data_IF_656489766102
#
_entry.id   IF_656489766102
#
_cell.length_a   1.000
_cell.length_b   1.000
_cell.length_c   1.000
_cell.angle_alpha   90.00
_cell.angle_beta   90.00
_cell.angle_gamma   90.00
#
_symmetry.space_group_name_H-M   'P 1'
#
loop_
_entity.id
_entity.type
_entity.pdbx_description
1 polymer ?
#
# COMPACT_ATOMS: atom_id res chain seq x y z
N UNK A 1 16.21 20.50 1.91
CA UNK A 1 15.02 19.38 1.75
C UNK A 1 15.48 18.42 0.56
N UNK A 2 16.34 18.37 -0.36
CA UNK A 2 16.85 17.93 -1.44
C UNK A 2 17.77 16.63 -1.15
N UNK A 3 18.34 16.49 -0.30
CA UNK A 3 19.26 15.12 0.14
C UNK A 3 17.94 13.90 0.85
N UNK A 4 17.38 14.47 1.46
CA UNK A 4 16.25 13.17 1.82
C UNK A 4 15.67 12.61 0.85
N UNK A 5 15.04 13.07 0.04
CA UNK A 5 13.92 13.07 -1.18
C UNK A 5 15.49 11.91 -1.86
N UNK A 6 16.72 12.77 -2.34
CA UNK A 6 17.59 11.42 -3.07
C UNK A 6 17.96 10.21 -2.10
N UNK A 7 17.53 10.64 -0.78
CA UNK A 7 17.68 9.37 0.23
C UNK A 7 17.31 8.05 -0.09
N UNK A 8 15.58 8.81 0.22
CA UNK A 8 14.48 7.92 -0.03
C UNK A 8 14.24 7.05 -1.22
N UNK A 9 14.74 7.88 -2.94
CA UNK A 9 14.51 7.31 -3.78
C UNK A 9 15.90 6.07 -3.90
N UNK A 10 16.89 6.49 -3.20
CA UNK A 10 17.99 5.49 -3.62
C UNK A 10 17.82 4.42 -2.67
N UNK A 11 17.34 4.10 -1.70
CA UNK A 11 16.37 3.04 -0.58
C UNK A 11 15.48 2.10 -1.97
N UNK A 12 14.56 2.98 -2.61
CA UNK A 12 13.58 2.91 -3.47
C UNK A 12 14.17 1.45 -4.65
N UNK A 13 15.48 1.90 -5.00
CA UNK A 13 16.55 1.85 -6.08
C UNK A 13 17.44 0.48 -5.85
N UNK A 14 17.14 0.37 -4.42
CA UNK A 14 17.96 -0.68 -3.40
C UNK A 14 19.42 -0.44 -3.89
N UNK A 15 19.79 0.60 -4.04
CA UNK A 15 21.24 1.51 -3.56
C UNK A 15 21.53 1.86 -2.29
N UNK A 16 20.81 1.84 -0.95
CA UNK A 16 21.07 2.21 -0.04
C UNK A 16 19.98 1.41 0.88
N UNK A 17 20.99 1.38 2.38
CA UNK A 17 20.68 0.78 3.00
C UNK A 17 19.76 1.31 4.40
N UNK A 18 18.50 0.56 5.55
CA UNK A 18 17.86 1.52 6.29
C UNK A 18 18.94 2.47 7.49
N UNK A 19 20.51 1.77 7.20
CA UNK A 19 21.50 2.27 8.11
C UNK A 19 21.94 3.97 7.93
N UNK A 20 21.91 3.99 6.24
CA UNK A 20 21.96 5.23 5.94
C UNK A 20 21.26 6.58 6.11
N UNK A 21 19.89 6.11 7.02
CA UNK A 21 18.87 7.01 7.54
C UNK A 21 19.38 7.83 8.87
N UNK A 22 19.42 8.98 8.92
CA UNK A 22 19.81 9.47 10.21
C UNK A 22 18.99 9.52 11.41
N UNK A 23 19.66 9.31 12.21
CA UNK A 23 18.73 8.88 13.56
C UNK A 23 18.44 10.58 13.99
N UNK A 24 16.88 10.25 13.32
CA UNK A 24 16.09 11.65 13.97
C UNK A 24 14.42 11.16 14.41
N UNK A 25 14.20 11.38 15.60
CA UNK A 25 12.63 10.90 15.79
C UNK A 25 12.21 12.26 15.41
N UNK A 26 12.42 13.26 15.34
CA UNK A 26 11.57 14.41 14.41
C UNK A 26 11.30 14.12 12.76
N UNK A 27 12.37 13.86 12.21
CA UNK A 27 11.82 13.16 11.12
C UNK A 27 10.88 11.94 10.93
N UNK A 28 10.82 11.07 11.67
CA UNK A 28 10.38 10.14 11.73
C UNK A 28 8.28 10.50 12.10
N UNK A 29 8.47 11.38 12.82
CA UNK A 29 7.25 12.02 13.06
C UNK A 29 6.79 12.72 12.21
N UNK A 30 7.55 13.85 11.42
CA UNK A 30 7.38 14.22 10.20
C UNK A 30 6.88 13.45 9.09
N UNK A 31 7.42 12.30 8.53
CA UNK A 31 6.98 11.50 7.99
C UNK A 31 5.99 10.16 7.98
N UNK A 32 5.69 10.25 9.83
CA UNK A 32 4.54 9.57 9.81
C UNK A 32 3.20 10.80 10.12
N UNK A 33 3.07 11.59 9.72
CA UNK A 33 2.19 12.46 9.47
C UNK A 33 1.76 13.22 8.05
N UNK A 34 3.05 12.71 7.18
CA UNK A 34 3.14 12.93 6.03
C UNK A 34 2.34 12.19 5.61
N UNK A 35 2.55 10.63 5.83
CA UNK A 35 1.73 9.64 5.60
C UNK A 35 0.23 9.12 5.98
N UNK A 36 -0.12 9.88 7.30
CA UNK A 36 -1.31 9.96 7.22
C UNK A 36 -2.06 11.05 6.82
N UNK A 37 -1.36 12.37 6.24
CA UNK A 37 -1.99 12.71 5.59
C UNK A 37 -2.40 12.81 4.43
N UNK A 38 -1.15 12.46 3.52
CA UNK A 38 -1.64 12.06 2.39
C UNK A 38 -2.52 10.49 1.70
N UNK A 39 -2.27 9.32 3.16
CA UNK A 39 -3.61 8.50 2.76
C UNK A 39 -5.22 8.96 3.38
N UNK A 40 -5.33 10.12 3.88
CA UNK A 40 -6.42 10.49 4.73
C UNK A 40 -6.96 11.30 2.93
N UNK A 41 -5.92 12.13 2.37
CA UNK A 41 -5.94 12.81 1.11
C UNK A 41 -6.25 11.91 -0.16
N UNK A 42 -5.77 10.40 0.14
CA UNK A 42 -6.25 10.01 -1.35
C UNK A 42 -7.48 8.92 -0.97
N UNK A 43 -8.10 9.07 0.15
CA UNK A 43 -9.48 8.28 0.35
C UNK A 43 -10.02 10.07 0.07
N UNK A 44 -10.30 11.35 0.33
CA UNK A 44 -10.76 11.97 0.01
C UNK A 44 -11.04 12.72 -1.90
N UNK A 45 -10.29 11.79 -2.38
CA UNK A 45 -9.81 12.05 -3.77
C UNK A 45 -10.83 10.90 -4.56
N UNK A 46 -10.84 9.56 -3.88
CA UNK A 46 -11.13 8.48 -4.52
C UNK A 46 -12.56 7.74 -3.98
N UNK A 47 -12.92 8.05 -2.55
CA UNK A 47 -13.82 7.85 -2.46
C UNK A 47 -14.31 8.24 -0.67
N UNK A 48 -15.04 9.55 -0.83
CA UNK A 48 -16.15 10.10 0.53
C UNK A 48 -16.89 9.56 0.81
N UNK A 49 -17.32 7.87 0.80
CA UNK A 49 -19.13 7.89 1.42
C UNK A 49 -18.84 6.71 2.81
N UNK A 50 -17.01 7.01 2.97
CA UNK A 50 -16.76 5.63 4.05
C UNK A 50 -15.53 6.24 4.99
N UNK A 51 -15.19 7.59 5.06
CA UNK A 51 -14.24 8.16 5.25
C UNK A 51 -13.97 7.68 6.75
N UNK A 52 -14.53 7.70 7.42
CA UNK A 52 -14.14 7.43 8.92
C UNK A 52 -14.25 6.18 9.29
N UNK A 53 -14.76 5.24 8.76
CA UNK A 53 -14.29 3.72 8.61
C UNK A 53 -12.99 3.37 8.06
N UNK A 54 -12.36 3.96 7.17
CA UNK A 54 -11.59 3.46 6.42
C UNK A 54 -10.36 4.40 6.98
N UNK A 55 -10.81 5.47 7.53
CA UNK A 55 -9.97 6.22 8.39
C UNK A 55 -9.29 5.46 9.57
N UNK A 56 -10.15 4.95 10.33
CA UNK A 56 -10.02 3.75 11.05
C UNK A 56 -9.47 2.78 11.41
N UNK A 57 -9.61 2.34 10.17
CA UNK A 57 -8.99 0.94 9.35
C UNK A 57 -6.96 1.02 9.24
N UNK A 58 -7.23 2.12 8.49
CA UNK A 58 -5.71 2.82 7.96
C UNK A 58 -5.09 2.82 9.44
N UNK A 59 -5.76 3.44 10.13
CA UNK A 59 -4.86 3.87 11.83
C UNK A 59 -4.65 2.75 12.03
N UNK A 60 -5.38 1.98 12.61
CA UNK A 60 -5.15 0.73 13.20
C UNK A 60 -4.18 -0.37 12.74
N UNK A 61 -4.14 -0.30 11.19
CA UNK A 61 -3.40 -0.97 10.56
C UNK A 61 -1.64 -0.62 10.56
N UNK A 62 -2.00 0.94 10.11
CA UNK A 62 -0.69 1.61 10.56
C UNK A 62 0.38 1.41 12.18
N UNK A 63 -0.87 1.24 13.20
CA UNK A 63 -0.12 1.28 14.57
C UNK A 63 -0.12 -0.61 14.89
N UNK A 64 -0.54 -1.16 14.08
CA UNK A 64 -0.14 -3.08 14.06
C UNK A 64 0.72 -3.17 13.58
N UNK A 65 1.17 -2.41 11.89
CA UNK A 65 2.20 -2.50 11.12
C UNK A 65 3.87 -1.96 12.04
N UNK A 66 3.75 -1.16 13.00
CA UNK A 66 4.99 -0.20 13.80
C UNK A 66 4.88 -1.23 14.81
N UNK A 67 3.58 -1.89 15.94
CA UNK A 67 3.41 -2.87 16.57
C UNK A 67 4.39 -3.54 16.53
N UNK A 68 4.36 -4.49 15.19
CA UNK A 68 5.09 -5.48 14.51
C UNK A 68 6.32 -5.33 14.56
N UNK A 69 6.62 -4.33 13.88
CA UNK A 69 8.11 -3.96 13.26
C UNK A 69 8.93 -3.88 15.07
N UNK A 70 8.55 -3.01 16.02
CA UNK A 70 8.72 -2.72 17.40
C UNK A 70 8.95 -4.16 18.14
N UNK A 71 7.77 -5.14 18.03
CA UNK A 71 7.88 -6.41 18.42
C UNK A 71 9.17 -7.12 18.22
N UNK A 72 9.37 -7.22 16.72
CA UNK A 72 10.11 -8.28 16.20
C UNK A 72 11.54 -7.56 16.53
N UNK A 73 11.90 -6.71 16.30
CA UNK A 73 13.29 -5.72 16.51
C UNK A 73 13.39 -5.92 18.61
N UNK A 74 12.67 -5.68 19.08
CA UNK A 74 12.29 -6.12 19.95
C UNK A 74 13.09 -7.84 20.80
N UNK A 75 12.16 -8.59 20.02
CA UNK A 75 12.64 -10.31 20.32
C UNK A 75 14.18 -10.78 19.47
N UNK A 76 14.74 -9.70 18.71
CA UNK A 76 16.19 -9.64 18.29
C UNK A 76 17.47 -8.59 19.30
N UNK A 77 16.48 -8.14 20.05
CA UNK A 77 17.29 -7.27 21.12
C UNK A 77 18.08 -5.94 20.07
N UNK A 78 17.62 -5.32 19.15
CA UNK A 78 17.68 -4.67 18.68
C UNK A 78 16.66 -3.27 18.10
N UNK A 79 16.59 -3.12 19.41
CA UNK A 79 15.24 -2.00 19.40
C UNK A 79 15.66 -0.47 19.05
N UNK A 80 17.40 -0.32 19.46
CA UNK A 80 18.21 1.04 18.73
C UNK A 80 17.77 1.13 17.28
N UNK A 81 17.48 0.11 16.59
CA UNK A 81 17.35 0.35 15.30
C UNK A 81 16.28 0.49 15.22
N UNK A 82 14.99 0.64 15.55
CA UNK A 82 13.53 0.92 15.67
C UNK A 82 13.12 2.25 14.74
N UNK A 83 13.75 3.52 15.37
CA UNK A 83 13.71 4.63 14.84
C UNK A 83 13.90 4.37 13.25
N UNK A 84 15.48 3.93 12.69
CA UNK A 84 16.17 4.25 11.51
C UNK A 84 15.17 3.16 10.91
N UNK A 85 15.00 1.86 10.93
CA UNK A 85 13.96 0.80 10.15
C UNK A 85 12.40 1.55 9.62
N UNK A 86 11.66 2.13 11.08
CA UNK A 86 10.45 2.76 10.84
C UNK A 86 10.53 3.73 10.39
N UNK A 87 11.75 5.19 9.79
CA UNK A 87 12.31 5.99 9.42
C UNK A 87 11.76 5.68 7.40
N UNK A 88 12.71 4.61 7.31
CA UNK A 88 13.04 3.74 6.12
C UNK A 88 11.90 3.48 5.81
N UNK A 89 11.07 2.85 6.09
CA UNK A 89 9.40 2.41 5.94
C UNK A 89 8.71 3.73 5.45
N UNK A 90 8.60 4.26 6.26
CA UNK A 90 7.81 5.58 5.92
C UNK A 90 8.21 6.31 4.79
N UNK A 91 9.19 6.49 4.95
CA UNK A 91 10.11 7.29 4.07
C UNK A 91 9.80 7.06 2.18
N UNK A 92 10.10 5.30 2.16
CA UNK A 92 9.86 4.41 1.01
C UNK A 92 7.83 4.29 0.90
N UNK A 93 7.31 4.21 2.14
CA UNK A 93 6.15 4.05 1.43
C UNK A 93 5.48 5.44 0.62
N UNK A 94 6.08 6.21 1.73
CA UNK A 94 5.48 7.50 1.15
C UNK A 94 5.78 7.87 -0.29
N UNK A 95 6.82 7.56 -0.56
CA UNK A 95 7.51 7.63 -1.90
C UNK A 95 6.52 6.65 -3.38
N UNK A 96 6.28 5.74 -2.71
CA UNK A 96 5.39 4.92 -3.29
C UNK A 96 4.20 5.65 -3.48
N UNK A 97 3.16 5.77 -2.24
CA UNK A 97 1.85 6.12 -2.14
C UNK A 97 2.07 7.72 -2.74
N UNK A 98 2.69 8.82 -3.25
CA UNK A 98 2.87 9.65 -4.43
C UNK A 98 2.82 9.00 -5.43
N UNK A 99 3.50 8.05 -5.98
CA UNK A 99 3.42 7.71 -7.21
C UNK A 99 2.23 6.38 -7.59
N UNK A 100 1.68 6.22 -6.27
CA UNK A 100 0.66 5.16 -6.89
C UNK A 100 -0.99 6.17 -6.72
N UNK A 101 -0.77 7.32 -6.00
CA UNK A 101 -1.85 8.13 -5.50
C UNK A 101 -2.54 8.57 -7.22
N UNK A 102 -1.70 9.73 -8.02
CA UNK A 102 -2.10 10.16 -9.11
C UNK A 102 -2.45 8.40 -9.85
N UNK A 103 -1.61 7.22 -10.30
CA UNK A 103 -2.03 6.35 -11.26
C UNK A 103 -3.80 5.93 -10.89
N UNK A 104 -3.64 6.10 -9.13
CA UNK A 104 -5.25 5.34 -8.90
C UNK A 104 -6.69 6.22 -9.62
N UNK A 105 -5.79 7.74 -9.58
CA UNK A 105 -6.52 8.49 -9.89
C UNK A 105 -6.84 9.22 -11.23
N UNK A 106 -5.73 8.41 -12.16
CA UNK A 106 -5.91 8.48 -13.69
C UNK A 106 -6.80 7.23 -13.91
N UNK A 107 -6.87 5.80 -13.62
CA UNK A 107 -7.79 4.53 -13.84
C UNK A 107 -9.00 4.93 -12.98
N UNK A 108 -8.89 5.56 -12.36
CA UNK A 108 -10.67 6.14 -11.71
C UNK A 108 -11.17 6.72 -13.03
N UNK A 109 -10.30 7.91 -13.01
CA UNK A 109 -10.83 8.80 -14.11
C UNK A 109 -11.20 8.81 -15.37
N UNK A 110 -10.12 7.85 -16.09
CA UNK A 110 -10.33 7.13 -17.51
C UNK A 110 -10.44 5.50 -17.27
N UNK A 111 -11.80 5.29 -16.87
CA UNK A 111 -12.17 3.87 -17.01
C UNK A 111 -11.61 3.01 -18.34
N UNK A 112 -10.51 1.91 -18.13
CA UNK A 112 -10.29 1.35 -19.10
C UNK A 112 -11.38 0.93 -20.07
N UNK A 113 -11.60 0.91 -21.62
CA UNK A 113 -12.30 0.32 -22.31
C UNK A 113 -11.79 -1.34 -22.72
N UNK A 114 -12.63 -2.23 -23.02
CA UNK A 114 -12.54 -3.17 -22.92
C UNK A 114 -10.69 -3.85 -23.79
N UNK A 115 -10.01 -4.75 -22.78
CA UNK A 115 -8.20 -4.80 -23.27
C UNK A 115 -7.12 -3.73 -22.86
N UNK A 116 -7.43 -2.51 -22.79
CA UNK A 116 -6.82 -1.66 -22.35
C UNK A 116 -6.64 -1.55 -20.58
N UNK A 117 -7.73 -2.12 -19.91
CA UNK A 117 -7.81 -2.53 -18.49
C UNK A 117 -6.46 -2.97 -18.27
N UNK A 118 -5.97 -4.04 -19.15
CA UNK A 118 -5.21 -5.22 -18.67
C UNK A 118 -3.68 -4.86 -18.31
N UNK A 119 -3.67 -3.32 -19.38
CA UNK A 119 -2.18 -2.91 -18.79
C UNK A 119 -1.50 -2.16 -17.17
N UNK A 120 -2.86 -1.75 -17.08
CA UNK A 120 -2.95 -0.66 -15.76
C UNK A 120 -2.87 -1.42 -14.69
N UNK A 121 -3.49 -2.95 -14.75
CA UNK A 121 -3.74 -3.85 -13.70
C UNK A 121 -2.37 -4.51 -13.52
N UNK A 122 -1.61 -4.65 -14.40
CA UNK A 122 -0.17 -4.91 -14.45
C UNK A 122 0.75 -4.32 -13.52
N UNK A 123 0.74 -2.76 -14.12
CA UNK A 123 1.75 -1.99 -13.71
C UNK A 123 1.22 -1.73 -12.22
N UNK A 124 -0.20 -1.01 -11.70
CA UNK A 124 -0.21 -1.55 -10.07
C UNK A 124 0.70 -2.92 -9.57
N UNK A 125 0.49 -4.12 -10.01
CA UNK A 125 0.96 -5.20 -9.78
C UNK A 125 2.43 -5.34 -9.48
N UNK A 126 3.32 -4.58 -10.16
CA UNK A 126 4.56 -4.38 -10.50
C UNK A 126 5.09 -3.44 -9.52
N UNK A 127 4.36 -2.42 -9.41
CA UNK A 127 4.42 -1.51 -8.35
C UNK A 127 4.29 -2.17 -7.17
N UNK A 128 3.42 -2.88 -6.85
CA UNK A 128 2.79 -3.40 -5.47
C UNK A 128 4.05 -4.41 -5.28
N UNK A 129 4.54 -5.18 -5.72
CA UNK A 129 5.64 -6.32 -5.86
C UNK A 129 7.10 -5.67 -5.71
N UNK A 130 7.25 -4.04 -6.34
CA UNK A 130 8.45 -3.42 -5.86
C UNK A 130 8.15 -2.97 -4.88
N UNK A 131 7.18 -2.22 -4.16
CA UNK A 131 7.03 -1.95 -3.10
C UNK A 131 7.36 -3.34 -1.87
N UNK A 132 7.02 -4.22 -2.07
CA UNK A 132 7.23 -5.30 -1.00
C UNK A 132 8.44 -5.63 -0.96
N UNK A 133 9.42 -6.03 -1.91
CA UNK A 133 10.61 -6.19 -2.16
C UNK A 133 11.64 -4.87 -1.39
N UNK A 134 10.97 -3.81 -1.28
CA UNK A 134 11.67 -2.78 -0.77
C UNK A 134 11.79 -2.70 0.52
N UNK A 135 10.50 -3.00 1.08
CA UNK A 135 10.34 -3.31 2.41
C UNK A 135 10.84 -4.77 3.23
N UNK A 136 10.85 -5.74 2.24
CA UNK A 136 11.55 -7.06 2.83
C UNK A 136 13.13 -6.60 2.97
N UNK A 137 13.63 -6.48 1.83
CA UNK A 137 14.90 -5.52 2.11
C UNK A 137 15.28 -4.85 3.48
N UNK A 138 14.13 -3.90 3.50
CA UNK A 138 14.46 -3.21 4.63
C UNK A 138 14.32 -3.88 5.84
N UNK A 139 13.53 -4.92 6.06
CA UNK A 139 13.12 -5.80 6.78
C UNK A 139 14.72 -6.67 7.42
N UNK A 140 14.98 -7.06 6.10
CA UNK A 140 15.86 -8.50 6.10
C UNK A 140 17.79 -7.62 6.96
N UNK A 141 18.06 -6.46 6.35
CA UNK A 141 19.18 -5.54 6.53
C UNK A 141 18.98 -4.79 8.06
N UNK A 142 17.68 -4.40 8.58
CA UNK A 142 17.73 -3.95 9.69
C UNK A 142 17.53 -5.49 11.07
N UNK A 143 16.97 -6.23 10.55
CA UNK A 143 16.44 -7.66 11.88
C UNK A 143 18.30 -8.02 11.68
N UNK A 144 18.72 -7.87 10.61
CA UNK A 144 19.53 -9.03 10.30
C UNK A 144 19.04 -10.89 9.77
N UNK A 145 18.09 -10.58 9.08
CA UNK A 145 17.56 -11.64 8.70
C UNK A 145 18.11 -12.03 7.28
N UNK A 146 18.36 -13.56 6.36
CA UNK A 146 18.48 -13.59 5.41
C UNK A 146 17.21 -13.17 4.42
N UNK A 147 18.03 -13.18 3.33
CA UNK A 147 16.94 -12.24 2.20
C UNK A 147 15.81 -13.21 2.01
N UNK A 148 15.40 -15.12 1.99
CA UNK A 148 14.13 -15.21 1.61
C UNK A 148 13.11 -14.78 3.14
N UNK A 149 13.56 -15.11 4.51
CA UNK A 149 13.07 -14.53 5.60
C UNK A 149 12.86 -13.19 5.55
N UNK A 150 13.69 -11.96 4.95
CA UNK A 150 13.09 -10.76 4.75
C UNK A 150 11.74 -10.56 3.97
N UNK A 151 12.02 -11.22 2.69
CA UNK A 151 10.43 -11.52 1.68
C UNK A 151 9.82 -11.75 2.72
N UNK A 152 9.81 -12.94 2.84
CA UNK A 152 8.31 -13.90 3.88
C UNK A 152 7.81 -12.75 4.78
N UNK A 153 8.44 -12.51 5.48
CA UNK A 153 8.41 -11.42 6.37
C UNK A 153 7.32 -10.21 6.21
N UNK A 154 7.67 -9.23 4.64
CA UNK A 154 7.17 -8.40 4.15
C UNK A 154 5.94 -9.03 3.70
N UNK A 155 6.06 -10.24 3.21
CA UNK A 155 4.78 -10.80 2.30
C UNK A 155 3.11 -10.96 3.47
N UNK A 156 4.02 -11.56 5.02
CA UNK A 156 2.74 -11.94 6.09
C UNK A 156 2.51 -9.96 6.35
N UNK A 157 3.35 -9.16 6.57
CA UNK A 157 2.87 -8.11 7.16
C UNK A 157 1.98 -7.63 6.27
N UNK A 158 2.37 -7.57 4.58
CA UNK A 158 1.82 -6.93 3.75
C UNK A 158 0.20 -7.04 3.69
N UNK A 159 0.31 -9.15 3.56
CA UNK A 159 -1.05 -9.26 4.14
C UNK A 159 -2.05 -9.17 5.09
N UNK A 160 -1.21 -9.14 6.09
CA UNK A 160 -1.79 -8.81 7.36
C UNK A 160 -2.83 -7.27 7.23
N UNK A 161 -1.80 -6.20 6.83
CA UNK A 161 -2.59 -5.04 6.75
C UNK A 161 -3.41 -5.03 5.65
N UNK A 162 -3.75 -5.71 4.74
CA UNK A 162 -4.13 -5.84 3.74
C UNK A 162 -5.37 -6.22 4.18
N UNK A 163 -5.69 -7.35 4.93
CA UNK A 163 -7.25 -8.01 5.53
C UNK A 163 -7.62 -7.31 6.56
N UNK A 164 -6.69 -6.37 7.59
CA UNK A 164 -7.23 -5.23 8.66
C UNK A 164 -7.79 -4.47 7.53
N UNK A 165 -7.25 -3.69 6.38
CA UNK A 165 -8.24 -2.67 5.47
C UNK A 165 -9.10 -3.24 4.88
N UNK A 166 -9.32 -4.54 4.45
CA UNK A 166 -10.29 -5.11 3.88
C UNK A 166 -11.57 -5.06 4.80
N UNK A 167 -11.04 -5.49 6.19
CA UNK A 167 -12.16 -6.29 7.27
C UNK A 167 -12.70 -4.78 7.61
N UNK A 168 -12.57 -3.87 7.43
CA UNK A 168 -12.88 -2.18 7.28
C UNK A 168 -13.73 -1.40 6.60
N UNK A 169 -13.65 -2.39 5.09
CA UNK A 169 -14.32 -1.91 4.32
C UNK A 169 -16.30 -2.17 4.32
N UNK A 170 -16.90 -1.47 4.18
CA UNK A 170 -18.31 -1.56 3.97
C UNK A 170 -18.67 -2.81 3.60
N UNK A 171 -19.49 -3.57 3.78
CA UNK A 171 -20.06 -4.33 2.95
C UNK A 171 -21.01 -4.05 1.97
N UNK A 172 -21.50 -3.05 2.24
CA UNK A 172 -22.48 -2.29 1.12
C UNK A 172 -21.96 -1.87 -0.44
N UNK A 173 -20.41 -1.98 -0.30
CA UNK A 173 -19.29 -2.19 -1.44
C UNK A 173 -19.11 -3.26 -2.17
N UNK A 174 -19.29 -4.26 -1.68
CA UNK A 174 -19.02 -6.00 -2.20
C UNK A 174 -20.60 -5.74 -2.68
N UNK A 175 -21.42 -6.24 -2.07
CA UNK A 175 -22.96 -5.93 -2.54
C UNK A 175 -23.49 -5.01 -3.88
N UNK A 176 -22.62 -3.60 -3.89
CA UNK A 176 -22.87 -2.69 -5.50
C UNK A 176 -21.94 -3.33 -6.21
N UNK A 177 -20.79 -4.04 -6.12
CA UNK A 177 -20.24 -4.75 -6.81
C UNK A 177 -20.51 -5.93 -7.40
N UNK A 178 -21.38 -7.08 -6.51
CA UNK A 178 -22.35 -8.18 -7.29
C UNK A 178 -23.54 -7.67 -7.37
N UNK A 179 -23.94 -6.74 -7.52
CA UNK A 179 -25.21 -6.07 -8.23
C UNK A 179 -25.13 -5.69 -9.72
N UNK A 180 -23.45 -4.88 -9.34
CA UNK A 180 -23.38 -4.58 -10.86
C UNK A 180 -22.77 -5.72 -12.14
N UNK A 181 -22.35 -6.74 -11.30
CA UNK A 181 -22.31 -8.13 -11.78
C UNK A 181 -23.20 -8.57 -12.42
N UNK A 182 -23.92 -8.98 -11.69
CA UNK A 182 -25.54 -9.67 -12.08
C UNK A 182 -26.14 -9.03 -13.16
N UNK A 183 -26.20 -7.59 -13.16
CA UNK A 183 -27.26 -6.73 -13.83
C UNK A 183 -26.32 -6.86 -15.41
N UNK A 184 -24.66 -6.57 -15.60
CA UNK A 184 -24.14 -6.79 -16.71
C UNK A 184 -24.49 -8.51 -17.29
N UNK A 185 -24.55 -9.16 -16.78
CA UNK A 185 -24.84 -10.63 -17.15
C UNK A 185 -26.44 -10.71 -17.36
N UNK A 186 -27.01 -10.25 -16.74
CA UNK A 186 -28.46 -10.23 -17.57
C UNK A 186 -29.12 -9.07 -18.68
N UNK A 187 -28.18 -8.15 -18.69
CA UNK A 187 -27.59 -7.81 -20.05
C UNK A 187 -27.73 -8.21 -21.12
N UNK A 188 -26.31 -8.77 -20.99
CA UNK A 188 -25.68 -9.35 -22.23
C UNK A 188 -26.14 -10.82 -22.28
N UNK A 189 -27.64 -11.24 -21.61
CA UNK A 189 -28.50 -12.68 -21.90
C UNK A 189 -29.58 -12.29 -22.51
N UNK A 190 -30.47 -10.54 -21.93
CA UNK A 190 -30.98 -10.21 -23.11
C UNK A 190 -31.02 -9.93 -24.44
N UNK A 191 -30.02 -9.16 -24.78
CA UNK A 191 -29.29 -9.14 -26.34
C UNK A 191 -28.93 -10.34 -27.06
N UNK A 192 -28.56 -11.62 -26.08
CA UNK A 192 -28.36 -12.36 -27.07
C UNK A 192 -29.83 -13.44 -27.26
N UNK A 193 -30.45 -13.31 -26.65
CA UNK A 193 -31.72 -13.30 -27.02
C UNK A 193 -32.93 -13.17 -27.98
N UNK A 194 -32.66 -11.51 -28.30
CA UNK A 194 -33.43 -10.74 -29.32
C UNK A 194 -32.89 -11.19 -30.46
N UNK A 195 -31.03 -10.86 -30.27
CA UNK A 195 -30.35 -11.71 -31.61
C UNK A 195 -30.53 -12.57 -32.54
N UNK A 196 -31.32 -13.79 -31.64
CA UNK A 196 -31.35 -15.23 -32.00
C UNK A 196 -33.07 -15.54 -32.82
N UNK A 197 -33.88 -14.20 -32.57
CA UNK A 197 -35.23 -14.42 -32.85
C UNK A 197 -35.50 -13.40 -34.44
N UNK A 198 -34.10 -12.78 -34.93
CA UNK A 198 -34.06 -12.13 -36.23
C UNK A 198 -33.79 -13.20 -37.15
#
# INVERSE_FOLDING_TARGET
>A
MKPLFVLFWQLCRFQKGPQDVPYSQALMVVLLLANVSLGLGSMLVLSADYLVEQAMGMLLALAVWMAMIWGILGFKGQKARFVQTWTACLGTDLLMSCLVLPLQVFIVTNPPVEGEGSIWRLVMLLVLIWDILIKARIYSVSMGLGRLQGNLLSISIWLLVFLLNFSFLPPEVMQQAEQQSSAGVDQAYSERQHNTSN
#
